data_IF_754353472490
#
_entry.id   IF_754353472490
#
_cell.length_a   1.000
_cell.length_b   1.000
_cell.length_c   1.000
_cell.angle_alpha   90.00
_cell.angle_beta   90.00
_cell.angle_gamma   90.00
#
_symmetry.space_group_name_H-M   'P 1'
#
loop_
_entity.id
_entity.type
_entity.pdbx_description
1 polymer ?
#
# COMPACT_ATOMS: atom_id res chain seq x y z
N UNK A 1 -2.38 -10.28 7.82
CA UNK A 1 -2.16 -11.46 8.72
C UNK A 1 -2.33 -12.73 8.61
N UNK A 2 -3.49 -13.22 7.37
CA UNK A 2 -3.46 -14.74 6.80
C UNK A 2 -2.32 -14.80 5.89
N UNK A 3 -1.53 -14.44 5.22
CA UNK A 3 -0.73 -14.45 4.21
C UNK A 3 0.57 -14.83 5.08
N UNK A 4 1.08 -14.00 6.08
CA UNK A 4 1.98 -14.03 7.13
C UNK A 4 1.79 -15.33 7.89
N UNK A 5 0.68 -16.07 8.33
CA UNK A 5 0.25 -17.24 9.24
C UNK A 5 0.55 -17.94 8.23
N UNK A 6 0.06 -18.10 7.30
CA UNK A 6 0.55 -19.18 6.08
C UNK A 6 1.69 -19.63 5.76
N UNK A 7 3.13 -18.08 5.35
CA UNK A 7 3.93 -18.38 5.10
C UNK A 7 5.11 -18.36 6.22
N UNK A 8 4.99 -18.33 7.37
CA UNK A 8 5.41 -19.31 8.14
C UNK A 8 4.99 -20.64 8.22
N UNK A 9 3.71 -21.26 8.18
CA UNK A 9 3.32 -22.55 8.37
C UNK A 9 4.03 -22.85 7.44
N UNK A 10 4.59 -22.75 6.06
CA UNK A 10 4.98 -22.78 4.83
C UNK A 10 6.84 -23.03 5.13
N UNK A 11 7.14 -22.54 6.54
CA UNK A 11 8.50 -22.58 6.56
C UNK A 11 9.40 -21.55 5.64
N UNK A 12 8.85 -20.86 5.43
CA UNK A 12 9.76 -19.61 4.17
C UNK A 12 9.77 -18.37 5.03
N UNK A 13 10.98 -17.98 5.69
CA UNK A 13 11.08 -16.65 6.04
C UNK A 13 11.50 -15.87 5.48
N UNK A 14 11.40 -15.22 4.11
CA UNK A 14 11.52 -14.69 3.09
C UNK A 14 10.91 -14.09 3.35
N UNK A 15 9.60 -14.99 2.79
CA UNK A 15 8.26 -14.45 2.87
C UNK A 15 6.91 -14.43 4.03
N UNK A 16 7.57 -14.79 4.74
CA UNK A 16 7.27 -14.67 6.68
C UNK A 16 7.37 -13.03 6.54
N UNK A 17 8.69 -12.98 6.82
CA UNK A 17 9.04 -11.52 6.71
C UNK A 17 8.72 -10.24 5.75
N UNK A 18 8.67 -10.88 4.61
CA UNK A 18 7.72 -9.73 3.73
C UNK A 18 6.09 -9.60 4.21
N UNK A 19 6.15 -10.77 4.18
CA UNK A 19 4.09 -10.34 4.65
C UNK A 19 4.09 -9.82 6.03
N UNK A 20 5.04 -9.87 7.04
CA UNK A 20 4.80 -9.24 8.73
C UNK A 20 5.29 -7.87 8.55
N UNK A 21 6.27 -7.44 7.34
CA UNK A 21 6.52 -6.21 7.03
C UNK A 21 5.34 -5.18 6.37
N UNK A 22 4.67 -6.14 5.20
CA UNK A 22 3.60 -5.59 4.99
C UNK A 22 2.76 -4.78 5.72
N UNK A 23 2.19 -6.48 6.94
CA UNK A 23 0.63 -6.19 7.49
C UNK A 23 1.08 -4.92 8.48
N UNK A 24 2.24 -4.67 9.09
CA UNK A 24 2.90 -3.69 9.85
C UNK A 24 3.06 -2.16 8.92
N UNK A 25 3.27 -2.21 7.57
CA UNK A 25 3.11 -1.04 6.79
C UNK A 25 1.73 -0.72 7.13
N UNK A 26 0.59 -1.69 6.57
CA UNK A 26 -0.74 -1.21 6.59
C UNK A 26 -0.87 -0.59 7.84
N UNK A 27 -0.78 -1.42 8.34
CA UNK A 27 -1.00 -0.90 10.14
C UNK A 27 -0.47 0.73 10.80
N UNK A 28 0.68 0.88 10.03
CA UNK A 28 1.41 2.02 10.21
C UNK A 28 0.78 3.06 9.49
N UNK A 29 0.38 3.17 8.21
CA UNK A 29 -0.75 3.73 7.14
C UNK A 29 -1.50 3.79 7.84
N UNK A 30 -2.94 2.86 7.83
CA UNK A 30 -3.82 3.03 8.35
C UNK A 30 -4.64 3.76 9.97
N UNK A 31 -2.74 3.87 10.39
CA UNK A 31 -2.83 3.99 12.05
C UNK A 31 -2.65 5.53 12.11
N UNK A 32 -1.97 6.33 10.76
CA UNK A 32 -1.40 7.66 10.48
C UNK A 32 -2.72 8.62 10.20
N UNK A 33 -3.09 7.52 9.71
CA UNK A 33 -4.06 8.11 8.75
C UNK A 33 -5.42 8.17 9.58
N UNK A 34 -5.82 7.33 10.83
CA UNK A 34 -6.90 7.51 11.37
C UNK A 34 -6.71 8.38 13.04
N UNK A 35 -5.24 8.94 13.14
CA UNK A 35 -4.75 9.58 14.08
C UNK A 35 -4.68 8.57 15.04
N UNK A 36 -4.41 7.34 15.16
CA UNK A 36 -3.73 6.19 15.70
C UNK A 36 -5.16 5.77 16.56
N UNK A 37 -6.45 6.41 16.12
CA UNK A 37 -7.76 6.21 16.79
C UNK A 37 -8.74 7.24 17.32
N UNK A 38 -7.68 8.65 17.22
CA UNK A 38 -8.13 9.50 18.12
C UNK A 38 -9.88 10.40 17.11
N UNK A 39 -9.68 10.22 16.31
CA UNK A 39 -10.58 10.13 15.16
C UNK A 39 -12.27 9.81 15.85
N UNK A 40 -11.96 8.15 16.32
CA UNK A 40 -12.91 7.12 16.37
C UNK A 40 -13.30 7.51 18.29
N UNK A 41 -12.59 7.89 18.73
CA UNK A 41 -12.34 7.49 20.64
C UNK A 41 -12.51 9.31 20.69
N UNK A 42 -12.30 10.18 20.42
CA UNK A 42 -12.70 11.91 20.49
C UNK A 42 -11.39 12.13 21.54
N UNK A 43 -9.94 11.58 21.74
CA UNK A 43 -9.63 11.98 22.86
C UNK A 43 -8.94 13.50 22.47
N UNK A 44 -8.17 14.17 23.28
CA UNK A 44 -7.92 15.55 22.93
C UNK A 44 -6.08 15.47 22.71
N UNK A 45 -6.24 16.62 22.23
CA UNK A 45 -4.32 16.12 22.17
C UNK A 45 -3.78 17.23 22.86
N UNK A 46 -2.59 15.95 23.61
CA UNK A 46 -2.04 16.90 24.60
C UNK A 46 -1.44 17.72 24.35
N UNK A 47 -1.10 18.98 25.02
CA UNK A 47 -0.33 20.13 25.01
C UNK A 47 1.11 20.13 24.07
N UNK A 48 2.08 19.20 24.66
CA UNK A 48 3.16 18.89 24.28
C UNK A 48 3.38 18.57 22.62
N UNK A 49 2.32 18.08 22.45
CA UNK A 49 1.90 17.49 21.00
C UNK A 49 1.19 18.36 19.46
N UNK A 50 0.38 19.48 20.61
CA UNK A 50 0.38 20.47 19.60
C UNK A 50 1.21 21.32 19.07
N UNK A 51 2.18 21.10 20.07
CA UNK A 51 3.70 22.23 19.31
C UNK A 51 3.92 21.64 17.96
N UNK A 52 4.19 20.59 18.21
CA UNK A 52 4.06 19.51 16.77
C UNK A 52 3.24 18.92 15.99
N UNK A 53 2.18 19.02 16.15
CA UNK A 53 1.31 18.59 15.24
C UNK A 53 0.24 19.91 14.78
N UNK A 54 0.29 20.13 13.28
CA UNK A 54 -0.77 21.40 13.00
C UNK A 54 -2.10 21.31 13.20
N UNK A 55 -2.98 20.18 13.01
CA UNK A 55 -3.84 19.66 12.92
C UNK A 55 -4.39 19.42 13.82
N UNK A 56 -3.82 19.28 15.13
CA UNK A 56 -4.22 19.19 16.57
C UNK A 56 -3.99 17.27 16.62
N UNK A 57 -3.87 16.68 16.30
CA UNK A 57 -4.12 15.20 16.18
C UNK A 57 -2.65 14.34 16.79
N UNK A 58 -3.19 13.02 16.92
CA UNK A 58 -1.68 12.09 17.45
C UNK A 58 -1.62 11.62 16.49
N UNK A 59 -0.62 11.76 15.41
CA UNK A 59 -0.14 11.24 14.04
C UNK A 59 1.51 11.80 13.96
N UNK A 60 2.07 11.28 13.06
CA UNK A 60 3.04 11.63 13.15
C UNK A 60 3.21 12.27 11.64
N UNK A 61 2.15 11.81 10.40
CA UNK A 61 1.89 12.13 9.14
C UNK A 61 1.55 13.95 9.54
N UNK A 62 0.58 14.70 10.76
CA UNK A 62 0.71 15.82 10.52
C UNK A 62 1.40 16.73 11.24
N UNK A 63 2.86 16.28 11.61
CA UNK A 63 3.63 16.59 12.16
C UNK A 63 5.03 17.64 11.71
N UNK A 64 4.82 18.58 11.77
CA UNK A 64 5.86 19.49 11.16
C UNK A 64 7.65 19.59 11.80
N UNK A 65 7.99 18.47 12.59
CA UNK A 65 8.93 18.04 12.59
C UNK A 65 9.74 17.41 12.07
N UNK A 66 10.91 17.97 11.85
CA UNK A 66 11.80 17.29 10.83
C UNK A 66 11.28 15.77 10.71
N UNK A 67 11.52 15.33 11.68
CA UNK A 67 11.11 13.72 12.50
C UNK A 67 10.17 13.34 11.27
N UNK A 68 8.71 14.14 12.00
CA UNK A 68 7.27 14.00 11.15
C UNK A 68 7.37 14.28 9.46
N UNK A 69 7.47 15.33 9.13
CA UNK A 69 8.18 15.22 7.44
C UNK A 69 8.91 14.26 6.75
N UNK A 70 9.71 13.76 7.45
CA UNK A 70 10.33 12.93 6.66
C UNK A 70 9.54 11.06 7.21
N UNK A 71 9.03 11.75 8.43
CA UNK A 71 8.21 10.00 8.08
C UNK A 71 6.67 9.97 7.62
N UNK A 72 6.22 10.50 6.93
CA UNK A 72 5.17 10.91 6.31
C UNK A 72 5.52 10.78 4.73
N UNK A 73 6.76 11.78 4.31
CA UNK A 73 6.92 12.00 2.68
C UNK A 73 7.37 10.74 2.32
N UNK A 74 8.44 9.75 3.45
CA UNK A 74 9.44 8.69 3.10
C UNK A 74 8.55 7.32 2.80
N UNK A 75 7.57 7.31 3.38
CA UNK A 75 7.05 6.06 2.84
C UNK A 75 6.13 6.04 2.06
N UNK A 76 5.29 7.14 1.92
CA UNK A 76 4.44 7.43 1.28
C UNK A 76 5.18 7.44 -0.39
N UNK A 77 6.51 8.01 -0.42
CA UNK A 77 7.20 8.29 -1.58
C UNK A 77 7.83 6.59 -2.13
N UNK A 78 8.05 6.30 -0.93
CA UNK A 78 8.27 4.48 -1.61
C UNK A 78 7.71 3.77 -1.95
N UNK A 79 6.47 3.62 -1.39
CA UNK A 79 5.11 3.00 -2.15
C UNK A 79 4.67 3.58 -3.49
N UNK A 80 4.94 5.02 -4.15
CA UNK A 80 4.33 5.02 -4.53
C UNK A 80 4.92 4.87 -5.83
N UNK A 81 6.30 4.50 -5.78
CA UNK A 81 7.65 4.10 -6.43
C UNK A 81 7.61 2.69 -6.78
N UNK A 82 7.02 2.38 -5.42
CA UNK A 82 6.64 0.30 -5.66
C UNK A 82 5.55 0.31 -6.54
N UNK A 83 4.58 0.85 -6.33
CA UNK A 83 3.25 0.72 -7.05
C UNK A 83 3.65 1.20 -8.77
N UNK A 84 4.16 2.11 -8.47
CA UNK A 84 4.91 2.67 -10.33
C UNK A 84 5.59 1.38 -11.21
N UNK A 85 6.19 1.26 -10.33
CA UNK A 85 7.36 0.19 -10.88
C UNK A 85 6.81 -1.38 -10.76
N UNK A 86 6.84 -1.51 -9.96
CA UNK A 86 6.59 -2.97 -9.41
C UNK A 86 4.62 -3.40 -9.47
N UNK A 87 3.86 -2.43 -9.22
CA UNK A 87 2.40 -2.87 -9.82
C UNK A 87 2.06 -2.50 -11.34
N UNK A 88 2.85 -1.36 -12.40
CA UNK A 88 2.53 -1.48 -13.47
C UNK A 88 3.78 -1.32 -14.91
N UNK A 89 4.81 -0.78 -14.64
CA UNK A 89 5.63 -1.22 -15.14
C UNK A 89 6.14 -2.57 -15.54
N UNK A 90 6.90 -3.15 -14.07
CA UNK A 90 7.53 -4.71 -14.47
C UNK A 90 6.07 -5.76 -15.07
N UNK A 91 4.67 -5.66 -14.45
CA UNK A 91 3.85 -6.58 -15.01
C UNK A 91 3.68 -5.85 -16.35
N UNK A 92 3.81 -5.27 -17.04
CA UNK A 92 3.64 -4.42 -18.14
C UNK A 92 5.02 -5.06 -19.37
N UNK A 93 6.05 -5.16 -18.98
CA UNK A 93 7.28 -5.21 -19.77
C UNK A 93 7.20 -7.07 -19.74
N UNK A 94 7.03 -7.54 -18.69
CA UNK A 94 6.83 -8.66 -18.31
C UNK A 94 6.10 -9.39 -19.20
N UNK A 95 4.82 -8.88 -19.43
CA UNK A 95 3.37 -9.72 -20.11
C UNK A 95 4.27 -9.38 -21.60
N UNK A 96 4.54 -7.96 -22.18
CA UNK A 96 5.03 -8.15 -23.52
C UNK A 96 6.44 -9.06 -23.65
N UNK A 97 7.13 -9.45 -22.93
CA UNK A 97 8.00 -10.31 -23.10
C UNK A 97 7.87 -12.07 -23.12
N UNK A 98 6.41 -12.12 -22.50
CA UNK A 98 5.74 -13.27 -22.82
C UNK A 98 6.70 -13.99 -21.44
N UNK A 99 7.12 -13.21 -20.25
CA UNK A 99 7.74 -13.85 -19.37
C UNK A 99 7.10 -14.00 -17.48
N UNK A 100 6.52 -15.22 -17.20
CA UNK A 100 5.64 -15.12 -15.85
C UNK A 100 6.69 -15.44 -14.78
N UNK A 101 6.08 -15.12 -13.74
CA UNK A 101 6.84 -16.01 -12.04
C UNK A 101 6.70 -16.96 -12.70
N UNK A 102 7.67 -18.27 -11.91
CA UNK A 102 7.50 -19.49 -11.79
C UNK A 102 6.77 -19.90 -10.74
N UNK A 103 5.66 -20.58 -10.63
CA UNK A 103 4.68 -20.92 -9.05
C UNK A 103 5.75 -21.68 -8.21
N UNK A 104 5.48 -21.07 -7.53
CA UNK A 104 6.59 -21.51 -5.95
C UNK A 104 7.53 -20.72 -5.57
N UNK A 105 8.46 -19.68 -6.74
CA UNK A 105 9.16 -18.81 -6.51
C UNK A 105 8.85 -17.62 -5.08
N UNK A 106 9.31 -16.84 -5.02
CA UNK A 106 9.22 -15.71 -4.09
C UNK A 106 8.49 -14.27 -5.06
N UNK A 107 9.19 -14.48 -6.29
CA UNK A 107 8.57 -13.81 -7.03
C UNK A 107 7.05 -13.47 -7.54
N UNK A 108 6.69 -15.48 -7.63
CA UNK A 108 5.23 -15.37 -8.03
C UNK A 108 4.44 -14.84 -7.12
N UNK A 109 4.63 -15.05 -5.51
CA UNK A 109 4.02 -14.25 -4.08
C UNK A 109 3.78 -13.25 -4.11
N UNK A 110 5.11 -12.42 -4.25
CA UNK A 110 5.46 -10.97 -3.77
C UNK A 110 4.86 -9.81 -4.63
N UNK A 111 5.12 -10.18 -6.26
CA UNK A 111 5.31 -9.24 -6.84
C UNK A 111 3.93 -8.91 -7.46
N UNK A 112 2.78 -8.03 -7.73
CA UNK A 112 1.40 -7.68 -8.33
C UNK A 112 1.75 -8.14 -9.24
N UNK A 113 0.23 -8.52 -9.73
CA UNK A 113 -0.26 -9.34 -11.11
C UNK A 113 -0.57 -8.29 -12.08
N UNK A 114 -0.73 -8.63 -13.44
CA UNK A 114 -1.23 -7.53 -14.34
C UNK A 114 -3.14 -7.01 -13.86
N UNK A 115 -3.47 -7.86 -12.69
CA UNK A 115 -4.76 -6.66 -11.97
C UNK A 115 -4.51 -5.60 -11.43
N UNK A 116 -3.27 -5.49 -10.97
CA UNK A 116 -2.94 -4.41 -10.53
C UNK A 116 -2.41 -3.16 -11.17
N UNK A 117 -2.12 -3.18 -12.16
CA UNK A 117 -1.72 -2.31 -13.27
C UNK A 117 -2.00 -0.88 -13.60
N UNK A 118 -3.87 -0.98 -13.32
CA UNK A 118 -4.28 -0.01 -13.73
C UNK A 118 -4.59 1.29 -12.33
N UNK A 119 -4.69 0.47 -11.45
CA UNK A 119 -4.13 1.21 -10.23
C UNK A 119 -2.76 1.23 -9.93
N UNK A 120 -1.95 0.30 -9.89
CA UNK A 120 -0.83 0.79 -9.64
C UNK A 120 0.36 2.01 -10.51
N UNK A 121 -0.35 2.50 -11.88
CA UNK A 121 -0.63 3.38 -12.38
C UNK A 121 -1.08 4.51 -12.40
N UNK A 122 -2.48 4.93 -11.92
CA UNK A 122 -3.18 6.44 -11.46
C UNK A 122 -3.05 6.28 -10.29
N UNK A 123 -2.93 5.98 -9.50
CA UNK A 123 -2.39 6.55 -7.89
C UNK A 123 -1.20 6.90 -7.85
N UNK A 124 -0.23 6.86 -7.89
CA UNK A 124 0.92 7.54 -7.76
C UNK A 124 0.68 8.69 -8.99
N UNK A 125 0.10 8.77 -9.35
CA UNK A 125 -0.37 10.16 -10.71
C UNK A 125 -1.79 11.13 -9.77
N UNK A 126 -1.99 10.86 -8.89
CA UNK A 126 -3.29 11.18 -8.77
C UNK A 126 -2.99 12.22 -7.91
N UNK A 127 -2.39 13.00 -7.16
CA UNK A 127 -2.00 14.13 -6.72
C UNK A 127 -1.00 15.18 -7.82
N UNK A 128 -0.95 14.56 -9.08
CA UNK A 128 -0.30 15.27 -9.60
C UNK A 128 -1.28 17.09 -10.48
N UNK A 129 -2.33 16.15 -11.04
CA UNK A 129 -2.99 17.30 -11.68
C UNK A 129 -3.48 18.68 -10.52
N UNK A 130 -3.74 18.17 -9.40
CA UNK A 130 -3.62 19.30 -8.16
C UNK A 130 -2.06 20.09 -8.42
N UNK A 131 -1.34 20.04 -8.25
CA UNK A 131 -0.10 20.30 -8.23
C UNK A 131 0.50 21.14 -9.70
N UNK A 132 -0.10 20.67 -10.75
CA UNK A 132 0.19 20.93 -11.81
C UNK A 132 -1.23 22.94 -11.73
N UNK A 133 -2.15 22.96 -11.09
CA UNK A 133 -3.30 23.86 -11.22
C UNK A 133 -2.58 24.79 -10.26
N UNK A 134 -2.02 24.54 -9.01
CA UNK A 134 -1.46 25.07 -7.96
C UNK A 134 -0.39 25.82 -8.47
N UNK A 135 0.77 25.08 -9.28
CA UNK A 135 2.06 26.29 -9.81
C UNK A 135 0.98 27.21 -10.83
N UNK A 136 0.10 26.40 -11.74
CA UNK A 136 -0.42 27.37 -12.83
C UNK A 136 -1.14 28.54 -12.69
N UNK A 137 -2.21 28.46 -11.79
CA UNK A 137 -3.08 29.43 -11.34
C UNK A 137 -3.27 29.70 -9.46
N UNK A 138 -3.72 30.56 -9.77
CA UNK A 138 -3.50 31.54 -8.13
C UNK A 138 -4.83 31.00 -7.40
N UNK A 139 -6.01 30.14 -7.64
CA UNK A 139 -6.77 28.83 -7.30
C UNK A 139 -7.04 27.74 -8.14
N UNK A 140 -6.97 26.82 -7.28
CA UNK A 140 -7.64 25.63 -8.45
C UNK A 140 -9.03 25.38 -8.57
N UNK A 141 -9.50 25.48 -9.56
CA UNK A 141 -11.03 25.73 -10.01
C UNK A 141 -11.96 24.31 -9.17
N UNK A 142 -12.93 24.41 -8.73
CA UNK A 142 -14.10 23.46 -8.75
C UNK A 142 -14.35 22.93 -10.08
N UNK A 143 -14.23 21.74 -10.22
CA UNK A 143 -14.27 20.79 -8.73
C UNK A 143 -12.75 19.86 -8.74
N UNK A 144 -11.66 20.37 -9.11
CA UNK A 144 -10.29 20.07 -9.08
C UNK A 144 -9.52 20.73 -7.40
N UNK A 145 -10.62 21.26 -6.58
CA UNK A 145 -10.14 21.88 -5.44
C UNK A 145 -10.31 20.53 -4.26
N UNK A 146 -10.14 19.32 -5.10
CA UNK A 146 -10.11 18.15 -3.72
C UNK A 146 -8.76 17.99 -3.80
N UNK A 147 -8.42 17.93 -2.05
CA UNK A 147 -6.47 17.68 -1.46
C UNK A 147 -6.32 16.37 -2.23
N UNK A 148 -5.17 16.53 -3.05
CA UNK A 148 -4.84 15.37 -4.42
C UNK A 148 -4.02 14.72 -3.43
N UNK A 149 -3.74 15.18 -2.03
CA UNK A 149 -3.07 14.44 -1.03
C UNK A 149 -3.74 13.14 -0.44
N UNK A 150 -4.64 13.12 -0.31
CA UNK A 150 -6.21 12.11 0.46
C UNK A 150 -6.32 11.52 -0.53
N UNK A 151 -6.78 11.90 -2.02
CA UNK A 151 -7.24 11.34 -2.91
C UNK A 151 -6.25 9.76 -3.27
N UNK A 152 -5.28 10.41 -3.04
CA UNK A 152 -3.88 9.37 -3.54
C UNK A 152 -3.41 8.52 -2.21
N UNK A 153 -3.99 8.92 -1.03
CA UNK A 153 -3.86 8.31 -0.61
C UNK A 153 -4.76 7.02 -0.10
N UNK A 154 -6.16 7.09 -0.29
CA UNK A 154 -6.95 6.58 -0.69
C UNK A 154 -6.72 5.60 -1.40
N UNK A 155 -6.51 6.34 -2.91
CA UNK A 155 -5.91 5.04 -4.09
C UNK A 155 -4.61 4.21 -3.60
N UNK A 156 -4.23 4.38 -3.18
CA UNK A 156 -2.54 3.81 -2.06
C UNK A 156 -3.21 2.41 -1.21
N UNK A 157 -4.38 2.80 -0.15
CA UNK A 157 -4.90 1.71 0.41
C UNK A 157 -5.73 0.89 -0.35
N UNK A 158 -6.26 1.31 -1.59
CA UNK A 158 -7.18 0.32 -2.67
C UNK A 158 -6.21 -0.40 -3.33
N UNK A 159 -5.11 0.30 -3.70
CA UNK A 159 -4.22 -0.88 -4.14
C UNK A 159 -3.41 -2.07 -3.37
N UNK A 160 -3.02 -1.35 -2.17
CA UNK A 160 -2.60 -2.49 -0.94
C UNK A 160 -3.62 -3.68 -0.83
N UNK A 161 -5.27 -3.28 -0.80
CA UNK A 161 -6.23 -3.86 -0.84
C UNK A 161 -6.53 -4.77 -1.95
N UNK A 162 -6.34 -4.28 -3.15
CA UNK A 162 -6.19 -5.40 -4.30
C UNK A 162 -5.49 -6.45 -4.50
N UNK A 163 -3.87 -5.46 -4.00
CA UNK A 163 -2.99 -6.56 -3.62
C UNK A 163 -2.79 -7.55 -3.08
N UNK A 164 -3.53 -7.69 -1.59
CA UNK A 164 -3.76 -8.54 -0.75
C UNK A 164 -4.49 -9.61 -1.05
N UNK A 165 -5.24 -8.73 -1.56
CA UNK A 165 -6.70 -9.98 -2.35
C UNK A 165 -5.81 -10.72 -3.47
N UNK A 166 -5.37 -10.49 -3.82
CA UNK A 166 -4.51 -11.14 -5.42
C UNK A 166 -3.63 -12.26 -4.78
N UNK A 167 -2.94 -11.74 -3.39
CA UNK A 167 -1.98 -12.79 -3.02
C UNK A 167 -2.95 -14.09 -2.36
N UNK A 168 -3.78 -13.62 -1.36
CA UNK A 168 -4.99 -14.69 -0.76
C UNK A 168 -5.59 -15.51 -1.90
N UNK A 169 -5.86 -15.34 -3.01
CA UNK A 169 -6.51 -15.93 -4.26
C UNK A 169 -4.88 -17.17 -4.51
N UNK A 170 -4.27 -16.51 -4.80
CA UNK A 170 -3.13 -17.19 -5.04
C UNK A 170 -2.81 -18.37 -3.80
N UNK A 171 -2.80 -18.07 -3.37
CA UNK A 171 -2.78 -19.37 -2.05
C UNK A 171 -4.10 -19.83 -1.51
N UNK A 172 -4.69 -19.28 -1.55
CA UNK A 172 -6.62 -20.77 -2.08
C UNK A 172 -6.36 -21.34 -2.80
N UNK A 173 -5.61 -21.05 -4.17
CA UNK A 173 -5.80 -21.83 -5.40
C UNK A 173 -4.41 -22.79 -4.93
N UNK A 174 -3.43 -22.33 -4.90
CA UNK A 174 -2.11 -23.72 -4.41
C UNK A 174 -2.91 -24.40 -3.17
N UNK A 175 -3.41 -24.48 -2.22
CA UNK A 175 -4.14 -25.26 -1.53
C UNK A 175 -5.19 -26.36 -1.67
N UNK A 176 -6.06 -25.23 -2.77
CA UNK A 176 -7.38 -26.07 -3.54
C UNK A 176 -6.22 -27.51 -4.80
N UNK A 177 -5.01 -27.35 -5.24
CA UNK A 177 -4.58 -27.98 -6.43
C UNK A 177 -3.90 -28.67 -5.44
N UNK A 178 -3.12 -28.94 -3.66
CA UNK A 178 -2.67 -29.62 -3.44
C UNK A 178 -3.86 -30.54 -2.59
N UNK A 179 -4.78 -30.42 -2.56
CA UNK A 179 -6.32 -31.23 -1.88
C UNK A 179 -6.66 -32.10 -3.35
N UNK A 180 -6.47 -31.45 -4.36
CA UNK A 180 -6.81 -32.35 -5.36
C UNK A 180 -5.77 -33.54 -5.48
N UNK A 181 -4.37 -33.44 -5.61
CA UNK A 181 -3.13 -34.03 -5.85
C UNK A 181 -3.83 -35.25 -5.41
N UNK A 182 -3.53 -34.75 -3.86
CA UNK A 182 -3.44 -36.32 -2.64
C UNK A 182 -5.19 -37.13 -2.83
N UNK A 183 -6.22 -36.52 -3.47
CA UNK A 183 -7.18 -37.45 -3.36
C UNK A 183 -6.83 -38.30 -4.94
N UNK A 184 -5.97 -38.28 -5.42
CA UNK A 184 -5.59 -38.50 -6.80
C UNK A 184 -4.82 -40.08 -6.42
N UNK A 185 -3.84 -39.92 -5.65
CA UNK A 185 -2.53 -40.46 -5.45
C UNK A 185 -2.85 -40.74 -4.01
N UNK A 186 -4.08 -41.86 -3.10
CA UNK A 186 -3.99 -42.53 -2.01
C UNK A 186 -3.15 -43.83 -1.95
#
# INVERSE_FOLDING_TARGET
MIATTWAFRRGDRALTCFFALFSLGCLYFGGEEASWGQHWFGWATPEQWRALNNQGETNFHNSNSLAGSLLDQLPRNLLAVAMLVGGSILPIIRRLRGRFYARGTFGYWVMPGFDCVAIGLIAPLASIPEKIFESAMDDVPFPFDIEGGEVKELMFAVFLGLYIVTVLLRIRSERSTAATSAARHP
#
